data_IF_825034108573
#
_entry.id   IF_825034108573
#
_cell.length_a   1.000
_cell.length_b   1.000
_cell.length_c   1.000
_cell.angle_alpha   90.00
_cell.angle_beta   90.00
_cell.angle_gamma   90.00
#
_symmetry.space_group_name_H-M   'P 1'
#
loop_
_entity.id
_entity.type
_entity.pdbx_description
1 polymer ?
#
# COMPACT_ATOMS: atom_id res chain seq x y z
N UNK A 1 -8.23 8.62 -25.10
CA UNK A 1 -8.30 7.91 -24.31
C UNK A 1 -8.28 6.48 -24.17
N UNK A 2 -7.56 5.52 -24.22
CA UNK A 2 -7.15 4.07 -24.59
C UNK A 2 -6.76 3.61 -23.21
N UNK A 3 -7.31 2.08 -22.60
CA UNK A 3 -7.03 1.39 -22.07
C UNK A 3 -5.78 0.62 -22.55
N UNK A 4 -4.15 1.10 -21.51
CA UNK A 4 -3.37 1.15 -21.69
C UNK A 4 -2.84 -0.81 -21.10
N UNK A 5 -4.02 -1.23 -19.43
CA UNK A 5 -3.73 -2.55 -19.23
C UNK A 5 -4.31 -2.19 -18.08
N UNK A 6 -4.71 -3.62 -17.64
CA UNK A 6 -5.37 -3.85 -16.23
C UNK A 6 -4.69 -4.79 -15.45
N UNK A 7 -4.80 -4.42 -14.17
CA UNK A 7 -3.65 -5.79 -13.20
C UNK A 7 -4.55 -6.04 -12.16
N UNK A 8 -4.62 -6.79 -11.56
CA UNK A 8 -5.05 -7.58 -10.23
C UNK A 8 -3.83 -8.44 -9.59
N UNK A 9 -4.25 -7.93 -7.67
CA UNK A 9 -3.35 -8.79 -7.10
C UNK A 9 -4.21 -9.28 -5.84
N UNK A 10 -4.05 -10.55 -5.66
CA UNK A 10 -4.48 -11.53 -4.09
C UNK A 10 -3.55 -11.57 -3.38
N UNK A 11 -3.78 -11.23 -2.12
CA UNK A 11 -2.67 -11.16 -1.35
C UNK A 11 -3.03 -11.51 0.16
N UNK A 12 -2.62 -12.91 1.04
CA UNK A 12 -2.93 -13.68 1.97
C UNK A 12 -1.98 -13.28 3.05
N UNK A 13 -2.54 -12.08 3.98
CA UNK A 13 -2.31 -11.71 5.16
C UNK A 13 -1.24 -12.75 5.83
N UNK A 14 -1.50 -13.48 6.29
CA UNK A 14 -1.10 -14.49 7.38
C UNK A 14 0.58 -14.95 6.64
N UNK A 15 0.38 -15.24 5.48
CA UNK A 15 1.60 -15.65 4.62
C UNK A 15 2.46 -14.25 4.48
N UNK A 16 2.08 -13.06 4.42
CA UNK A 16 2.97 -11.78 4.32
C UNK A 16 3.50 -11.61 5.51
N UNK A 17 2.76 -12.13 6.72
CA UNK A 17 3.18 -11.78 7.96
C UNK A 17 4.33 -12.92 8.21
N UNK A 18 4.41 -13.99 8.01
CA UNK A 18 5.21 -15.01 8.26
C UNK A 18 6.34 -14.74 7.46
N UNK A 19 6.89 -13.95 6.55
CA UNK A 19 7.50 -14.09 5.96
C UNK A 19 8.58 -12.13 6.57
N UNK A 20 7.65 -11.44 6.91
CA UNK A 20 8.11 -10.59 7.66
C UNK A 20 8.65 -10.65 9.04
N UNK A 21 8.31 -11.61 9.61
CA UNK A 21 8.70 -12.23 11.18
C UNK A 21 10.29 -12.73 10.76
N UNK A 22 10.45 -13.48 9.10
CA UNK A 22 11.66 -13.63 9.33
C UNK A 22 12.63 -12.82 8.57
N UNK A 23 12.34 -12.26 7.68
CA UNK A 23 13.43 -10.81 7.34
C UNK A 23 13.30 -10.03 7.84
N UNK A 24 12.24 -9.38 8.82
CA UNK A 24 12.19 -8.02 9.20
C UNK A 24 11.27 -6.99 8.54
N UNK A 25 10.63 -6.22 9.29
CA UNK A 25 9.46 -5.47 8.99
C UNK A 25 10.16 -4.56 7.82
N UNK A 26 11.18 -3.61 8.62
CA UNK A 26 12.20 -2.58 8.02
C UNK A 26 12.70 -2.91 6.46
N UNK A 27 13.34 -4.44 6.41
CA UNK A 27 13.82 -4.32 5.24
C UNK A 27 13.19 -4.62 4.54
N UNK A 28 11.54 -5.39 4.71
CA UNK A 28 10.59 -5.64 3.49
C UNK A 28 9.89 -3.88 3.20
N UNK A 29 9.65 -2.94 4.01
CA UNK A 29 9.10 -1.79 3.82
C UNK A 29 10.46 -0.62 2.82
N UNK A 30 11.34 -0.93 3.50
CA UNK A 30 12.85 0.18 2.98
C UNK A 30 12.65 -1.13 1.14
N UNK A 31 12.32 -1.63 1.01
CA UNK A 31 12.29 -2.07 -0.50
C UNK A 31 10.76 -1.92 -1.71
N UNK A 32 9.59 -1.65 -0.64
CA UNK A 32 8.34 -1.98 -1.42
C UNK A 32 7.93 -0.27 -1.34
N UNK A 33 8.58 0.38 -0.10
CA UNK A 33 7.67 1.88 -0.07
C UNK A 33 8.17 2.90 -1.30
N UNK A 34 7.52 3.92 -1.65
CA UNK A 34 8.80 5.14 -2.76
C UNK A 34 9.18 6.05 -0.79
N UNK A 35 9.85 6.95 -1.52
CA UNK A 35 10.74 7.54 -0.10
C UNK A 35 9.83 8.55 0.58
N UNK A 36 8.57 9.26 -0.56
CA UNK A 36 7.22 9.41 0.19
C UNK A 36 6.64 8.96 1.26
N UNK A 37 6.43 7.32 1.28
CA UNK A 37 5.92 6.73 1.67
C UNK A 37 6.69 6.00 2.71
N UNK A 38 8.11 6.20 2.54
CA UNK A 38 9.05 5.90 3.92
C UNK A 38 8.51 7.05 5.08
N UNK A 39 8.94 8.26 4.54
CA UNK A 39 8.64 9.33 5.53
C UNK A 39 7.27 9.26 6.30
N UNK A 40 6.45 9.00 5.68
CA UNK A 40 5.14 8.71 6.24
C UNK A 40 5.12 7.38 7.49
N UNK A 41 5.85 6.40 6.79
CA UNK A 41 5.90 5.18 7.67
C UNK A 41 6.37 5.17 8.80
N UNK A 42 7.97 6.19 8.97
CA UNK A 42 8.56 6.44 10.08
C UNK A 42 8.17 7.45 10.83
N UNK A 43 7.23 8.07 10.53
CA UNK A 43 6.33 9.13 11.16
C UNK A 43 5.47 8.24 12.07
N UNK A 44 5.16 6.87 11.48
CA UNK A 44 3.63 6.14 12.06
C UNK A 44 4.47 5.51 13.24
N UNK A 45 5.44 5.35 12.94
CA UNK A 45 6.37 4.45 13.91
C UNK A 45 6.89 4.83 14.99
N UNK A 46 7.44 5.86 14.85
CA UNK A 46 7.54 7.04 16.08
C UNK A 46 6.85 7.24 16.84
N UNK A 47 5.19 7.70 16.33
CA UNK A 47 4.32 7.61 17.45
C UNK A 47 3.99 6.53 18.23
N UNK A 48 4.21 5.14 17.44
CA UNK A 48 3.17 4.03 18.52
C UNK A 48 4.49 3.90 18.96
N UNK A 49 5.86 4.14 18.86
CA UNK A 49 6.70 3.99 20.46
C UNK A 49 6.39 4.87 21.56
N UNK A 50 5.55 6.13 21.35
CA UNK A 50 5.58 6.49 22.68
C UNK A 50 3.81 6.43 23.16
N UNK A 51 3.08 5.55 22.50
CA UNK A 51 1.87 5.74 23.35
C UNK A 51 1.97 3.59 23.32
N UNK A 52 1.62 3.69 24.83
CA UNK A 52 2.14 2.62 25.58
C UNK A 52 0.61 2.04 26.06
N UNK A 53 -1.01 2.45 25.23
CA UNK A 53 -2.30 1.95 24.77
C UNK A 53 -2.38 1.83 23.30
N UNK A 54 -2.85 1.60 22.53
CA UNK A 54 -3.42 1.94 21.33
C UNK A 54 -4.56 2.74 21.55
N UNK A 55 -4.88 4.07 21.17
CA UNK A 55 -6.30 4.97 20.97
C UNK A 55 -6.44 4.46 19.39
N UNK A 56 -7.63 3.63 19.22
CA UNK A 56 -8.46 3.08 18.05
C UNK A 56 -8.43 4.58 17.18
N UNK A 57 -8.60 5.32 17.48
CA UNK A 57 -8.91 6.34 16.25
C UNK A 57 -7.83 6.69 15.47
N UNK A 58 -6.30 6.85 15.51
CA UNK A 58 -5.15 6.85 15.10
C UNK A 58 -4.79 5.59 13.57
N UNK A 59 -5.22 4.79 14.11
CA UNK A 59 -4.76 3.16 13.13
C UNK A 59 -5.77 3.12 12.54
N UNK A 60 -7.64 3.22 13.17
CA UNK A 60 -8.51 3.55 12.26
C UNK A 60 -8.71 5.00 11.36
N UNK A 61 -8.07 5.72 11.87
CA UNK A 61 -7.72 6.89 10.48
C UNK A 61 -7.54 6.47 9.45
N UNK A 62 -6.27 5.52 9.15
CA UNK A 62 -5.68 5.01 7.76
C UNK A 62 -6.09 3.37 7.13
N UNK A 63 -7.05 2.66 8.56
CA UNK A 63 -7.24 1.54 8.41
C UNK A 63 -9.13 1.91 8.35
N UNK A 64 -9.96 2.14 7.14
CA UNK A 64 -11.13 1.80 7.16
C UNK A 64 -11.84 0.43 7.36
N UNK A 65 -10.71 -0.48 8.42
CA UNK A 65 -10.63 -1.91 8.43
C UNK A 65 -10.68 -2.11 9.60
N UNK A 66 -11.85 -2.77 9.88
CA UNK A 66 -11.41 -3.36 11.53
C UNK A 66 -11.48 -5.07 11.65
N UNK A 67 -9.85 -4.68 11.44
CA UNK A 67 -9.02 -6.06 11.80
C UNK A 67 -8.56 -5.88 12.74
N UNK A 68 -9.18 -5.17 14.26
CA UNK A 68 -8.09 -5.13 15.52
C UNK A 68 -8.94 -5.89 16.24
N UNK A 69 -9.48 -6.95 16.31
CA UNK A 69 -10.73 -8.03 17.06
C UNK A 69 -10.44 -9.68 16.80
N UNK A 70 -10.51 -10.15 15.86
CA UNK A 70 -9.77 -11.84 15.38
C UNK A 70 -8.54 -11.75 14.55
N UNK A 71 -8.19 -12.68 15.45
CA UNK A 71 -6.80 -13.85 14.57
C UNK A 71 -5.59 -13.21 15.76
N UNK A 72 -5.31 -13.56 17.31
CA UNK A 72 -4.41 -14.22 17.74
C UNK A 72 -3.42 -13.52 18.71
N UNK A 73 -3.51 -13.57 19.77
CA UNK A 73 -2.06 -13.66 20.59
C UNK A 73 -0.79 -11.58 20.74
N UNK A 74 -0.85 -11.61 21.65
CA UNK A 74 0.01 -10.92 22.02
C UNK A 74 1.49 -9.40 21.21
N UNK A 75 0.68 -9.81 20.02
CA UNK A 75 1.86 -9.09 19.52
C UNK A 75 1.29 -7.70 18.71
N UNK A 76 1.80 -6.73 19.36
CA UNK A 76 1.01 -5.50 19.20
C UNK A 76 1.58 -4.90 17.63
N UNK A 77 3.02 -5.31 17.31
CA UNK A 77 3.12 -5.61 16.39
C UNK A 77 2.14 -5.28 14.97
N UNK A 78 1.56 -6.05 15.42
CA UNK A 78 1.10 -6.25 13.47
C UNK A 78 -0.05 -5.25 13.04
N UNK A 79 -0.68 -4.46 13.51
CA UNK A 79 -1.24 -3.11 13.14
C UNK A 79 -0.90 -2.60 12.19
N UNK A 80 0.39 -1.93 12.45
CA UNK A 80 1.51 -1.31 11.49
C UNK A 80 1.62 -1.53 10.54
N UNK A 81 1.91 -3.38 10.31
CA UNK A 81 2.26 -3.49 9.42
C UNK A 81 1.19 -3.66 7.78
N UNK A 82 -0.06 -3.24 8.36
CA UNK A 82 -1.09 -3.58 7.19
C UNK A 82 -1.44 -2.31 5.70
N UNK A 83 -1.17 -1.77 6.56
CA UNK A 83 -1.00 -0.17 5.59
C UNK A 83 0.25 -0.43 4.54
N UNK A 84 1.42 -1.54 4.44
CA UNK A 84 2.36 -1.89 3.57
C UNK A 84 2.11 -2.75 2.97
N UNK A 85 0.83 -3.99 3.83
CA UNK A 85 0.65 -4.80 2.83
C UNK A 85 -0.49 -4.82 1.50
N UNK A 86 -1.29 -4.15 1.76
CA UNK A 86 -2.12 -2.89 0.78
C UNK A 86 -1.38 -2.30 -0.47
N UNK A 87 -0.41 -1.87 0.30
CA UNK A 87 0.89 -1.09 -0.61
C UNK A 87 1.47 -2.43 -1.74
N UNK A 88 1.64 -3.27 -1.28
CA UNK A 88 1.83 -4.11 -1.95
C UNK A 88 1.39 -4.89 -3.00
N UNK A 89 0.01 -4.86 -2.46
CA UNK A 89 -1.14 -5.74 -3.47
C UNK A 89 -1.37 -4.56 -4.32
N UNK A 90 -1.27 -2.96 -4.35
CA UNK A 90 -1.54 -1.91 -5.17
C UNK A 90 -0.21 -2.01 -6.41
N UNK A 91 1.49 -2.71 -5.81
CA UNK A 91 2.33 -2.21 -6.73
C UNK A 91 2.49 -3.12 -7.15
N UNK A 92 1.64 -4.19 -7.11
CA UNK A 92 1.84 -5.50 -7.96
C UNK A 92 0.65 -5.71 -8.72
N UNK A 93 -0.98 -5.29 -8.44
CA UNK A 93 -1.53 -4.54 -9.37
C UNK A 93 -1.44 -3.57 -10.91
N UNK A 94 -0.67 -3.28 -10.04
CA UNK A 94 -0.03 -1.78 -11.01
C UNK A 94 0.99 -2.25 -11.87
N UNK A 95 2.56 -3.17 -11.57
CA UNK A 95 3.07 -3.60 -12.17
C UNK A 95 2.76 -4.29 -13.46
N UNK A 96 1.61 -5.29 -13.04
CA UNK A 96 0.86 -5.73 -14.13
C UNK A 96 0.33 -5.30 -15.53
N UNK A 97 -0.61 -4.11 -14.73
CA UNK A 97 -1.26 -2.86 -15.35
C UNK A 97 -0.66 -2.66 -16.45
N UNK A 98 0.89 -2.03 -16.44
CA UNK A 98 1.76 -1.50 -17.12
C UNK A 98 2.67 -2.37 -18.05
N UNK A 99 2.54 -3.50 -17.77
CA UNK A 99 3.05 -4.47 -18.76
C UNK A 99 2.74 -4.30 -20.24
N UNK A 100 3.72 -3.91 -21.26
CA UNK A 100 5.66 -4.35 -21.05
C UNK A 100 6.32 -3.59 -20.47
N UNK A 101 5.91 -2.39 -20.08
CA UNK A 101 6.59 -1.09 -19.15
C UNK A 101 6.98 -1.47 -17.68
N UNK A 102 8.07 -2.09 -17.13
CA UNK A 102 8.52 -2.51 -15.92
C UNK A 102 8.76 -1.44 -14.77
N UNK A 103 7.62 -0.42 -14.12
CA UNK A 103 8.38 0.10 -12.96
C UNK A 103 8.77 -0.39 -11.78
N UNK A 104 9.80 0.60 -11.09
CA UNK A 104 10.37 0.36 -10.48
C UNK A 104 9.54 0.39 -9.24
N UNK A 105 9.30 -0.25 -7.85
CA UNK A 105 8.18 0.37 -6.80
C UNK A 105 8.57 1.38 -6.01
N UNK A 106 9.77 1.82 -6.22
CA UNK A 106 10.23 3.36 -6.13
C UNK A 106 9.70 4.16 -6.35
N UNK A 107 9.23 4.06 -7.99
CA UNK A 107 8.66 5.10 -8.64
C UNK A 107 6.99 5.57 -8.73
N UNK A 108 6.59 4.15 -8.03
CA UNK A 108 4.78 4.15 -7.18
C UNK A 108 4.15 4.43 -6.09
N UNK A 109 3.94 5.65 -6.08
CA UNK A 109 3.51 6.12 -4.73
C UNK A 109 1.73 6.31 -4.68
N UNK A 110 1.62 5.27 -3.73
CA UNK A 110 0.00 5.50 -3.18
C UNK A 110 -0.39 6.10 -2.06
N UNK A 111 -1.35 6.75 -2.57
CA UNK A 111 -1.88 7.87 -1.35
C UNK A 111 -3.21 6.98 -0.96
N UNK A 112 -3.19 7.03 0.25
CA UNK A 112 -4.50 6.19 1.04
C UNK A 112 -5.90 7.21 1.38
N UNK A 113 -6.48 6.39 1.10
CA UNK A 113 -8.16 7.46 1.39
C UNK A 113 -8.07 8.55 2.64
N UNK A 114 -8.12 9.62 2.95
CA UNK A 114 -8.09 10.56 3.70
C UNK A 114 -9.35 11.23 3.92
N UNK A 115 -9.85 10.47 4.78
CA UNK A 115 -11.41 10.61 5.84
C UNK A 115 -11.46 11.87 6.42
N UNK A 116 -10.51 12.82 6.04
CA UNK A 116 -10.64 14.08 6.68
C UNK A 116 -10.52 15.24 5.52
N UNK A 117 -10.20 14.58 4.19
CA UNK A 117 -10.31 15.73 3.05
C UNK A 117 -11.12 14.62 1.76
N UNK A 118 -11.80 13.39 2.47
CA UNK A 118 -12.56 12.68 1.15
C UNK A 118 -11.76 12.81 0.38
N UNK A 119 -10.46 12.39 0.26
CA UNK A 119 -9.88 12.23 -1.16
C UNK A 119 -9.66 10.55 -1.44
N UNK A 120 -10.26 9.83 -2.36
CA UNK A 120 -10.31 8.68 -2.96
C UNK A 120 -8.82 8.36 -3.33
N UNK A 121 -8.44 6.81 -2.79
CA UNK A 121 -7.26 6.50 -3.10
C UNK A 121 -7.04 6.39 -4.63
N UNK A 122 -5.70 7.53 -4.49
CA UNK A 122 -4.66 7.40 -5.67
C UNK A 122 -2.96 6.69 -5.61
N UNK A 123 -3.06 6.31 -6.75
CA UNK A 123 -1.55 5.92 -7.34
C UNK A 123 -1.11 6.82 -8.66
N UNK A 124 0.55 7.34 -7.64
CA UNK A 124 0.84 8.20 -8.89
C UNK A 124 2.31 7.47 -9.37
N UNK A 125 2.41 7.26 -10.68
CA UNK A 125 3.98 7.04 -11.10
C UNK A 125 4.69 8.52 -11.44
N UNK A 126 5.43 8.49 -10.43
CA UNK A 126 6.89 9.08 -10.38
C UNK A 126 8.16 9.07 -10.72
N UNK A 127 8.28 8.84 -12.06
CA UNK A 127 9.33 8.48 -12.58
C UNK A 127 10.73 9.18 -12.29
N UNK A 128 12.04 8.47 -11.80
CA UNK A 128 13.37 9.50 -11.40
C UNK A 128 13.37 10.52 -12.61
N UNK A 129 13.53 10.07 -13.90
CA UNK A 129 13.80 10.45 -15.01
C UNK A 129 12.62 11.54 -15.59
N UNK A 130 12.77 12.58 -15.62
CA UNK A 130 11.70 13.30 -16.55
C UNK A 130 11.86 13.45 -17.68
N UNK A 131 12.11 12.39 -18.60
CA UNK A 131 11.80 12.33 -19.71
C UNK A 131 10.74 11.44 -20.31
N UNK A 132 10.17 10.78 -19.31
CA UNK A 132 8.79 10.62 -20.05
C UNK A 132 7.59 10.78 -18.64
N UNK A 133 7.29 11.59 -18.44
CA UNK A 133 5.72 11.07 -17.53
C UNK A 133 4.99 10.23 -18.75
N UNK A 134 4.99 9.05 -18.35
CA UNK A 134 3.89 8.14 -18.55
C UNK A 134 3.06 8.68 -18.55
N UNK A 135 2.01 8.63 -20.19
CA UNK A 135 0.75 8.83 -20.41
C UNK A 135 -0.34 8.35 -19.50
N UNK A 136 -0.09 7.78 -18.28
CA UNK A 136 -0.89 6.71 -17.61
C UNK A 136 -1.79 7.70 -16.67
N UNK A 137 -3.17 7.78 -16.89
CA UNK A 137 -3.76 8.07 -15.36
C UNK A 137 -3.99 6.37 -15.11
N UNK A 138 -3.85 6.32 -13.73
CA UNK A 138 -3.94 5.32 -12.77
C UNK A 138 -5.01 5.23 -11.47
N UNK A 139 -5.95 4.65 -11.99
CA UNK A 139 -7.20 4.11 -11.18
C UNK A 139 -6.61 2.99 -10.34
N UNK A 140 -6.71 3.45 -8.80
CA UNK A 140 -6.73 1.96 -7.77
C UNK A 140 -8.01 1.86 -7.16
N UNK A 141 -7.84 0.23 -7.20
CA UNK A 141 -9.50 -0.08 -5.73
C UNK A 141 -8.39 -0.99 -5.08
N UNK A 142 -8.98 -0.46 -3.99
CA UNK A 142 -8.21 -2.03 -2.44
C UNK A 142 -9.36 -2.46 -1.65
N UNK A 143 -9.51 -3.48 -1.80
CA UNK A 143 -10.53 -3.99 -0.45
C UNK A 143 -9.87 -4.91 0.22
N UNK A 144 -10.46 -5.39 1.13
CA UNK A 144 -9.72 -6.50 1.82
C UNK A 144 -11.34 -7.03 2.85
N UNK A 145 -11.25 -8.53 2.60
CA UNK A 145 -12.01 -9.43 3.30
C UNK A 145 -11.39 -10.87 4.22
N UNK A 146 -11.34 -11.09 5.41
CA UNK A 146 -11.13 -12.09 6.23
C UNK A 146 -9.17 -11.60 5.98
N UNK A 147 -8.79 -12.66 5.25
CA UNK A 147 -7.30 -13.19 5.62
C UNK A 147 -6.67 -11.64 4.35
N UNK A 148 -7.59 -11.51 3.61
CA UNK A 148 -7.02 -11.39 2.25
C UNK A 148 -6.69 -10.05 2.14
N UNK A 149 -6.32 -9.29 0.81
CA UNK A 149 -6.09 -7.96 0.55
C UNK A 149 -6.31 -8.14 -1.17
N UNK A 150 -7.64 -7.64 -1.88
CA UNK A 150 -7.31 -7.82 -2.98
C UNK A 150 -7.10 -6.03 -3.60
N UNK A 151 -6.74 -6.10 -4.55
CA UNK A 151 -5.83 -5.12 -5.28
C UNK A 151 -6.58 -5.01 -6.91
N UNK A 152 -7.11 -3.96 -7.55
CA UNK A 152 -6.97 -3.95 -8.76
C UNK A 152 -6.48 -2.41 -9.54
N UNK A 153 -5.92 -2.56 -10.22
CA UNK A 153 -5.70 -1.43 -10.97
C UNK A 153 -5.72 -1.06 -12.33
N UNK A 154 -6.33 -0.16 -12.80
CA UNK A 154 -6.69 0.06 -14.26
C UNK A 154 -5.76 1.31 -14.71
N UNK A 155 -5.21 1.12 -15.98
CA UNK A 155 -4.13 1.95 -16.41
C UNK A 155 -4.61 2.80 -17.76
N UNK A 156 -4.86 3.88 -17.48
CA UNK A 156 -5.30 4.64 -18.86
C UNK A 156 -4.64 5.67 -19.45
N UNK A 157 -4.39 5.08 -20.87
CA UNK A 157 -3.72 6.15 -21.53
C UNK A 157 -4.27 7.63 -22.12
N UNK A 158 -3.59 8.74 -21.37
CA UNK A 158 -3.58 10.05 -21.82
C UNK A 158 -3.31 10.45 -23.31
N UNK A 159 -3.93 9.90 -24.21
CA UNK A 159 -3.81 10.76 -25.80
C UNK A 159 -3.80 12.46 -25.37
#
# INVERSE_FOLDING_TARGET
MSVHGIGVDLLHVPRLVALIKRRGSVKLASRILSPREQQAFHALELHSSREKQPRLDTLTRFLGVRYAFLVVGSCPVMYHLFPCLARWAVKEAAYKALYPFRPTWKELTYTTFDSQNGTKPTLAFDPRSTLGMGPWALHVSVSHDGDYIFASVFAETRT
#
